data_IF_961005884704
#
_entry.id   IF_961005884704
#
_cell.length_a   1.000
_cell.length_b   1.000
_cell.length_c   1.000
_cell.angle_alpha   90.00
_cell.angle_beta   90.00
_cell.angle_gamma   90.00
#
_symmetry.space_group_name_H-M   'P 1'
#
loop_
_entity.id
_entity.type
_entity.pdbx_description
1 polymer ?
#
# COMPACT_ATOMS: atom_id res chain seq x y z
N UNK A 1 16.28 -21.40 -8.58
CA UNK A 1 16.35 -21.02 -6.99
C UNK A 1 15.88 -19.83 -7.06
N UNK A 2 15.12 -19.11 -6.85
CA UNK A 2 13.35 -19.33 -6.13
C UNK A 2 12.85 -18.25 -6.40
N UNK A 3 12.07 -17.97 -7.39
CA UNK A 3 11.24 -16.53 -6.87
C UNK A 3 10.47 -16.63 -5.39
N UNK A 4 10.79 -17.01 -4.91
CA UNK A 4 10.35 -16.92 -3.65
C UNK A 4 9.70 -15.65 -3.26
N UNK A 5 8.02 -16.13 -2.82
CA UNK A 5 7.18 -14.92 -2.67
C UNK A 5 7.53 -14.48 -1.43
N UNK A 6 7.33 -12.46 -0.88
CA UNK A 6 8.00 -11.99 -0.26
C UNK A 6 6.59 -12.91 1.58
N UNK A 7 7.97 -12.91 2.50
CA UNK A 7 6.92 -13.62 3.10
C UNK A 7 6.19 -12.21 3.72
N UNK A 8 5.45 -12.89 4.43
CA UNK A 8 4.69 -11.90 5.59
C UNK A 8 5.07 -11.19 6.20
N UNK A 9 5.88 -11.50 6.83
CA UNK A 9 7.08 -10.25 7.81
C UNK A 9 7.35 -9.83 6.78
N UNK A 10 7.97 -9.55 5.71
CA UNK A 10 8.03 -9.05 4.77
C UNK A 10 7.29 -7.81 4.31
N UNK A 11 6.40 -8.57 3.63
CA UNK A 11 4.94 -7.61 3.81
C UNK A 11 4.48 -6.65 4.95
N UNK A 12 4.57 -6.98 5.98
CA UNK A 12 4.06 -6.49 6.76
C UNK A 12 4.99 -5.10 7.42
N UNK A 13 6.46 -5.56 7.24
CA UNK A 13 7.39 -4.40 6.73
C UNK A 13 7.17 -3.54 5.94
N UNK A 14 6.93 -3.57 4.54
CA UNK A 14 6.76 -2.91 3.54
C UNK A 14 5.58 -2.19 3.80
N UNK A 15 4.47 -2.79 4.51
CA UNK A 15 2.92 -1.81 4.57
C UNK A 15 3.53 -1.09 6.21
N UNK A 16 4.29 -1.41 7.05
CA UNK A 16 4.69 -0.61 8.44
C UNK A 16 5.08 1.26 7.59
N UNK A 17 5.89 0.74 6.93
CA UNK A 17 6.65 1.96 6.31
C UNK A 17 5.91 2.47 5.62
N UNK A 18 5.09 2.43 5.02
CA UNK A 18 4.06 2.51 3.91
C UNK A 18 2.50 3.43 4.85
N UNK A 19 2.12 3.02 6.21
CA UNK A 19 1.59 3.77 6.71
C UNK A 19 2.85 4.83 7.65
N UNK A 20 3.45 4.83 7.88
CA UNK A 20 4.44 5.74 8.29
C UNK A 20 4.60 6.47 7.45
N UNK A 21 4.64 6.74 6.18
CA UNK A 21 4.53 7.72 5.20
C UNK A 21 6.58 7.23 4.52
N UNK A 22 6.91 6.09 4.50
CA UNK A 22 8.48 6.21 5.03
C UNK A 22 8.53 5.25 3.61
N UNK A 23 8.03 5.73 1.93
CA UNK A 23 7.85 4.84 0.62
C UNK A 23 9.14 4.30 -0.13
N UNK A 24 10.42 5.06 0.53
CA UNK A 24 11.69 4.91 0.07
C UNK A 24 12.03 3.72 0.40
N UNK A 25 12.00 3.47 1.94
CA UNK A 25 12.33 2.50 3.12
C UNK A 25 11.38 1.19 2.51
N UNK A 26 10.25 1.23 2.21
CA UNK A 26 9.50 0.49 1.54
C UNK A 26 9.97 -0.25 0.34
N UNK A 27 10.29 1.01 -0.90
CA UNK A 27 10.97 0.29 -1.98
C UNK A 27 11.86 -0.17 -1.75
N UNK A 28 13.33 -0.20 -0.64
CA UNK A 28 14.18 -0.49 -0.67
C UNK A 28 14.70 -1.61 -0.22
N UNK A 29 13.32 -2.21 0.59
CA UNK A 29 13.07 -2.83 1.47
C UNK A 29 12.94 -4.40 0.27
N UNK A 30 11.67 -4.24 -0.64
CA UNK A 30 11.41 -5.00 -1.52
C UNK A 30 12.03 -5.26 -2.65
N UNK A 31 13.23 -4.44 -2.69
CA UNK A 31 13.97 -3.98 -3.77
C UNK A 31 15.15 -4.81 -3.25
N UNK A 32 15.71 -5.09 -2.03
CA UNK A 32 17.14 -6.08 -1.35
C UNK A 32 16.21 -7.36 -1.37
N UNK A 33 14.88 -7.69 -1.38
CA UNK A 33 13.95 -8.65 -1.32
C UNK A 33 13.95 -9.38 -2.26
N UNK A 34 13.68 -8.63 -3.54
CA UNK A 34 12.78 -9.81 -5.16
C UNK A 34 14.39 -9.57 -5.93
N UNK A 35 15.74 -8.44 -5.54
CA UNK A 35 16.45 -8.31 -6.75
C UNK A 35 15.95 -7.31 -7.76
N UNK A 36 14.70 -6.94 -7.90
CA UNK A 36 14.32 -6.31 -8.89
C UNK A 36 15.16 -4.56 -9.24
N UNK A 37 14.60 -4.50 -10.48
CA UNK A 37 15.27 -3.07 -10.62
C UNK A 37 14.64 -1.76 -9.71
N UNK A 38 14.97 -0.70 -9.60
CA UNK A 38 14.63 0.44 -8.62
C UNK A 38 12.87 0.55 -9.48
N UNK A 39 13.07 0.98 -10.39
CA UNK A 39 11.61 1.19 -11.30
C UNK A 39 10.69 0.36 -10.81
N UNK A 40 11.09 -0.69 -11.30
CA UNK A 40 9.99 -1.87 -10.75
C UNK A 40 9.28 -1.92 -9.23
N UNK A 41 10.43 -2.08 -8.67
CA UNK A 41 10.17 -1.74 -6.97
C UNK A 41 9.29 -0.44 -7.17
N UNK A 42 10.14 0.67 -7.68
CA UNK A 42 8.60 1.57 -7.40
C UNK A 42 7.77 1.56 -7.76
N UNK A 43 7.24 0.89 -8.74
CA UNK A 43 5.87 0.70 -9.68
C UNK A 43 5.06 -0.24 -8.77
N UNK A 44 5.70 -0.95 -8.16
CA UNK A 44 4.90 -1.96 -7.52
C UNK A 44 4.62 -1.64 -6.41
N UNK A 45 5.23 -0.62 -5.33
CA UNK A 45 5.05 0.19 -4.16
C UNK A 45 3.94 0.81 -4.37
N UNK A 46 4.14 1.89 -5.41
CA UNK A 46 2.99 3.10 -6.24
C UNK A 46 1.63 2.36 -6.73
N UNK A 47 1.82 0.87 -6.70
CA UNK A 47 0.40 0.56 -7.19
C UNK A 47 -0.13 -0.45 -5.42
N UNK A 48 0.46 -0.98 -4.86
CA UNK A 48 0.24 -0.92 -3.84
C UNK A 48 -0.19 0.02 -2.80
N UNK A 49 0.44 1.25 -2.44
CA UNK A 49 -0.36 2.04 -1.60
C UNK A 49 -1.24 2.71 -2.16
N UNK A 50 -1.60 2.39 -3.43
CA UNK A 50 -2.79 2.69 -4.21
C UNK A 50 -3.69 2.44 -3.54
N UNK A 51 -3.38 1.06 -3.82
CA UNK A 51 -4.54 -0.23 -3.62
C UNK A 51 -5.01 -0.16 -1.57
N UNK A 52 -4.00 0.13 -0.76
CA UNK A 52 -4.32 0.02 0.25
C UNK A 52 -5.19 1.48 0.98
N UNK A 53 -4.62 2.55 0.43
CA UNK A 53 -5.22 4.09 0.15
C UNK A 53 -6.93 4.11 0.24
N UNK A 54 -7.48 3.26 -1.11
CA UNK A 54 -9.22 2.58 -0.94
C UNK A 54 -9.22 1.80 0.05
N UNK A 55 -9.07 1.07 1.01
CA UNK A 55 -9.48 0.19 1.67
C UNK A 55 -9.55 0.61 3.06
N UNK A 56 -8.70 1.64 3.06
CA UNK A 56 -8.25 1.86 5.19
C UNK A 56 -8.86 3.52 5.05
N UNK A 57 -9.91 4.12 5.16
CA UNK A 57 -9.02 5.98 4.84
C UNK A 57 -8.93 6.61 6.38
N UNK A 58 -9.20 5.65 7.34
CA UNK A 58 -8.62 6.23 8.80
C UNK A 58 -7.34 5.67 9.26
N UNK A 59 -6.77 5.13 8.24
CA UNK A 59 -5.73 4.30 8.74
C UNK A 59 -4.44 5.49 8.58
N UNK A 60 -4.22 5.92 7.33
CA UNK A 60 -3.14 6.86 6.83
C UNK A 60 -3.18 7.88 7.17
N UNK A 61 -3.09 8.89 7.89
CA UNK A 61 -3.31 10.13 8.26
C UNK A 61 -2.08 10.76 7.49
N UNK A 62 -2.17 10.96 5.96
CA UNK A 62 -1.47 11.44 5.51
C UNK A 62 -2.42 12.80 4.50
N UNK A 63 -1.97 13.74 5.17
CA UNK A 63 -2.47 15.33 4.88
C UNK A 63 -1.73 15.27 3.58
N UNK A 64 -2.51 15.35 2.45
CA UNK A 64 -2.24 16.37 0.77
C UNK A 64 -3.48 15.44 -0.08
N UNK A 65 -4.38 15.68 0.01
CA UNK A 65 -5.34 15.09 -1.26
C UNK A 65 -7.11 14.99 -0.77
N UNK A 66 -7.55 16.06 -1.25
CA UNK A 66 -8.96 16.87 -1.42
C UNK A 66 -10.05 15.97 -1.73
N UNK A 67 -9.60 14.95 -1.69
CA UNK A 67 -11.20 14.05 -2.50
C UNK A 67 -11.74 12.71 -1.84
N UNK A 68 -11.71 12.66 -0.88
CA UNK A 68 -12.27 11.08 -0.13
C UNK A 68 -13.43 11.50 0.90
N UNK A 69 -13.98 12.07 0.37
CA UNK A 69 -15.59 12.51 1.64
C UNK A 69 -16.79 12.22 0.59
N UNK A 70 -16.99 11.47 -0.62
CA UNK A 70 -18.28 11.85 -1.58
C UNK A 70 -18.51 10.02 -1.64
N UNK A 71 -18.26 9.36 -1.50
CA UNK A 71 -18.58 7.70 -1.98
C UNK A 71 -18.45 6.57 -0.90
N UNK A 72 -18.24 7.12 0.23
CA UNK A 72 -18.22 5.89 1.50
C UNK A 72 -19.79 6.07 2.40
N UNK A 73 -21.01 6.86 1.83
CA UNK A 73 -21.90 7.24 2.22
C UNK A 73 -23.12 6.24 2.22
N UNK A 74 -22.67 5.76 0.81
CA UNK A 74 -24.35 5.09 -0.08
C UNK A 74 -23.89 3.83 -0.24
N UNK A 75 -23.30 2.77 -0.12
CA UNK A 75 -23.18 1.83 -0.27
C UNK A 75 -23.36 0.49 0.72
N UNK A 76 -23.34 0.78 2.35
CA UNK A 76 -23.67 -0.15 3.00
C UNK A 76 -25.20 -0.22 3.10
N UNK A 77 -25.74 0.46 2.68
CA UNK A 77 -27.18 0.78 2.47
C UNK A 77 -27.75 -0.16 1.79
N UNK A 78 -27.54 -0.38 0.52
CA UNK A 78 -28.17 -1.46 -0.59
C UNK A 78 -27.72 -3.20 0.07
N UNK A 79 -26.67 -2.90 0.46
CA UNK A 79 -26.25 -4.89 0.91
C UNK A 79 -26.43 -5.49 2.03
N UNK A 80 -27.43 -4.39 2.43
CA UNK A 80 -28.17 -5.27 4.00
C UNK A 80 -29.95 -4.95 3.61
N UNK A 81 -30.12 -4.93 1.92
CA UNK A 81 -31.62 -4.94 2.46
C UNK A 81 -31.69 -6.02 0.60
#
# INVERSE_FOLDING_TARGET
MSKEKLTDEQLQEITACLEEGKKIEAIKAYRETTGVGLAEAKEFIDSYLSSLQQEFPERFPQAKGCLVFLIGALLPVVYFL
#
